data_IF_159901691811
#
_entry.id   IF_159901691811
#
_cell.length_a   1.000
_cell.length_b   1.000
_cell.length_c   1.000
_cell.angle_alpha   90.00
_cell.angle_beta   90.00
_cell.angle_gamma   90.00
#
_symmetry.space_group_name_H-M   'P 1'
#
loop_
_entity.id
_entity.type
_entity.pdbx_description
1 polymer ?
#
# COMPACT_ATOMS: atom_id res chain seq x y z
N UNK A 1 38.86 40.90 26.79
CA UNK A 1 38.57 39.26 26.42
C UNK A 1 37.58 38.59 27.15
N UNK A 2 36.43 38.42 26.36
CA UNK A 2 36.05 37.92 25.14
C UNK A 2 35.04 37.74 25.06
N UNK A 3 34.47 38.38 23.55
CA UNK A 3 33.27 37.64 23.02
C UNK A 3 32.47 36.86 23.43
N UNK A 4 31.45 36.50 23.50
CA UNK A 4 30.60 35.48 23.30
C UNK A 4 29.49 35.86 22.28
N UNK A 5 29.62 35.41 20.77
CA UNK A 5 28.89 35.00 19.74
C UNK A 5 28.60 34.22 19.46
N UNK A 6 27.76 33.29 19.76
CA UNK A 6 27.36 31.76 19.33
C UNK A 6 26.30 31.94 18.33
N UNK A 7 26.22 32.98 17.14
CA UNK A 7 25.18 32.32 16.39
C UNK A 7 25.20 30.81 15.66
N UNK A 8 24.56 30.18 16.29
CA UNK A 8 25.03 28.93 15.26
C UNK A 8 23.23 29.01 14.85
N UNK A 9 23.49 29.63 13.44
CA UNK A 9 22.34 29.66 12.82
C UNK A 9 22.66 27.70 11.83
N UNK A 10 22.53 27.05 12.18
CA UNK A 10 22.73 25.85 11.41
C UNK A 10 21.91 26.44 9.48
N UNK A 11 23.25 26.37 8.82
CA UNK A 11 23.47 26.43 7.13
C UNK A 11 22.44 25.07 6.73
N UNK A 12 21.23 25.57 6.93
CA UNK A 12 20.45 25.11 6.08
C UNK A 12 21.72 24.73 4.55
N UNK A 13 22.24 23.49 4.01
CA UNK A 13 22.53 23.82 2.98
C UNK A 13 21.62 24.10 1.75
N UNK A 14 21.75 24.78 1.25
CA UNK A 14 20.85 25.20 -0.19
C UNK A 14 20.95 24.15 -1.09
N UNK A 15 20.03 23.98 -0.78
CA UNK A 15 19.76 21.96 -1.48
C UNK A 15 19.06 22.47 -2.78
N UNK A 16 19.75 22.47 -3.83
CA UNK A 16 19.95 23.43 -5.38
C UNK A 16 18.90 21.74 -6.18
N UNK A 17 17.75 22.62 -6.17
CA UNK A 17 16.45 21.49 -6.49
C UNK A 17 16.57 21.48 -8.19
N UNK A 18 18.10 22.27 -8.96
CA UNK A 18 18.23 21.90 -10.07
C UNK A 18 18.76 20.43 -10.08
N UNK A 19 19.83 20.49 -9.16
CA UNK A 19 20.31 19.29 -9.11
C UNK A 19 19.78 17.94 -8.83
N UNK A 20 18.36 18.10 -8.12
CA UNK A 20 17.77 17.06 -7.63
C UNK A 20 17.12 16.71 -9.00
N UNK A 21 16.60 17.61 -9.93
CA UNK A 21 16.13 17.33 -11.04
C UNK A 21 16.92 16.75 -12.14
N UNK A 22 17.82 17.15 -12.10
CA UNK A 22 18.68 16.16 -12.93
C UNK A 22 19.20 15.30 -12.84
N UNK A 23 19.66 14.96 -11.71
CA UNK A 23 20.30 13.46 -10.83
C UNK A 23 18.85 12.75 -11.54
N UNK A 24 17.26 13.20 -11.17
CA UNK A 24 16.13 12.38 -11.53
C UNK A 24 15.83 11.89 -12.91
N UNK A 25 16.02 13.17 -13.55
CA UNK A 25 15.92 13.64 -15.19
C UNK A 25 16.94 12.37 -15.72
N UNK A 26 18.54 12.12 -15.04
CA UNK A 26 19.32 11.51 -15.96
C UNK A 26 19.05 9.67 -15.80
N UNK A 27 18.24 9.41 -14.80
CA UNK A 27 17.60 8.48 -14.21
C UNK A 27 16.99 7.46 -15.03
N UNK A 28 15.46 8.47 -14.89
CA UNK A 28 14.19 8.12 -15.49
C UNK A 28 13.75 8.45 -17.00
N UNK A 29 14.68 9.35 -17.44
CA UNK A 29 14.48 9.56 -18.97
C UNK A 29 14.94 7.97 -19.54
N UNK A 30 16.31 7.41 -19.16
CA UNK A 30 16.64 6.30 -19.67
C UNK A 30 16.27 5.17 -19.46
N UNK A 31 15.51 5.04 -18.00
CA UNK A 31 14.87 3.86 -17.73
C UNK A 31 13.69 3.51 -18.44
N UNK A 32 12.65 5.02 -18.58
CA UNK A 32 11.28 4.80 -19.68
C UNK A 32 11.99 4.33 -20.83
N UNK A 33 12.67 4.93 -21.24
CA UNK A 33 12.81 4.70 -22.99
C UNK A 33 13.27 3.24 -23.15
N UNK A 34 14.47 2.59 -22.22
CA UNK A 34 14.60 1.20 -22.02
C UNK A 34 13.25 0.03 -21.79
N UNK A 35 12.56 0.46 -21.26
CA UNK A 35 11.60 -0.44 -20.73
C UNK A 35 10.07 -0.07 -21.01
N UNK A 36 10.13 0.74 -22.19
CA UNK A 36 8.94 1.52 -23.05
C UNK A 36 8.04 1.65 -21.94
N UNK A 37 8.37 2.44 -20.80
CA UNK A 37 7.40 3.11 -19.45
C UNK A 37 6.19 4.46 -20.37
N UNK A 38 5.07 4.22 -20.27
CA UNK A 38 4.09 5.36 -20.75
C UNK A 38 4.51 6.75 -20.14
N UNK A 39 4.07 6.16 -18.61
CA UNK A 39 4.22 7.66 -18.05
C UNK A 39 4.71 7.32 -16.28
N UNK A 40 5.61 8.47 -15.97
CA UNK A 40 5.60 7.69 -14.41
C UNK A 40 5.56 9.20 -13.50
N UNK A 41 5.80 9.08 -12.24
CA UNK A 41 5.53 10.22 -11.90
C UNK A 41 6.68 9.85 -10.70
N UNK A 42 7.78 10.57 -10.25
CA UNK A 42 8.75 10.32 -8.75
C UNK A 42 8.82 11.33 -7.68
N UNK A 43 8.37 11.31 -6.55
CA UNK A 43 7.76 12.09 -5.75
C UNK A 43 9.78 11.48 -4.49
N UNK A 44 9.97 13.10 -4.21
CA UNK A 44 11.26 12.84 -3.42
C UNK A 44 10.95 13.50 -2.11
N UNK A 45 11.47 13.45 -1.08
CA UNK A 45 11.21 14.40 0.44
C UNK A 45 13.05 14.46 0.79
N UNK A 46 13.38 15.73 0.59
CA UNK A 46 14.56 15.92 1.64
C UNK A 46 14.80 16.98 2.52
N UNK A 47 14.94 17.36 3.88
CA UNK A 47 15.49 18.01 4.57
C UNK A 47 13.59 18.86 4.61
N UNK A 48 12.24 18.40 4.80
CA UNK A 48 11.41 19.24 4.66
C UNK A 48 10.77 19.87 3.62
N UNK A 49 11.65 19.58 2.26
CA UNK A 49 11.48 19.66 1.07
C UNK A 49 10.72 18.63 0.17
N UNK A 50 10.12 19.07 -0.55
CA UNK A 50 8.95 18.36 -1.48
C UNK A 50 9.09 18.21 -2.97
N UNK A 51 9.88 17.38 -3.78
CA UNK A 51 9.90 17.83 -5.26
C UNK A 51 8.73 16.47 -5.92
N UNK A 52 8.17 16.90 -6.74
CA UNK A 52 7.64 15.80 -7.61
C UNK A 52 7.81 16.52 -8.90
N UNK A 53 8.48 15.19 -10.32
CA UNK A 53 8.58 14.74 -11.55
C UNK A 53 7.48 13.89 -12.12
N UNK A 54 6.94 14.60 -12.98
CA UNK A 54 6.07 13.85 -13.77
C UNK A 54 6.57 13.60 -15.48
N UNK A 55 6.89 12.34 -15.67
CA UNK A 55 6.95 11.88 -17.27
C UNK A 55 6.13 11.47 -18.05
N UNK A 56 5.92 11.55 -19.20
CA UNK A 56 5.80 10.32 -20.22
C UNK A 56 4.13 10.98 -20.16
N UNK A 57 3.45 9.41 -20.24
CA UNK A 57 1.68 9.54 -20.57
C UNK A 57 1.03 8.95 -19.69
N UNK A 58 0.02 8.90 -18.70
CA UNK A 58 -1.13 8.84 -18.44
C UNK A 58 -2.19 7.72 -18.95
N UNK A 59 -2.36 8.02 -20.35
CA UNK A 59 -2.87 7.12 -21.38
C UNK A 59 -1.98 7.87 -22.54
N UNK A 60 -2.16 6.45 -23.30
CA UNK A 60 -2.06 6.94 -24.88
C UNK A 60 -2.87 7.16 -25.84
N UNK A 61 -3.73 6.43 -25.57
CA UNK A 61 -5.18 6.50 -26.34
C UNK A 61 -6.44 7.14 -25.19
N UNK A 62 -6.71 8.25 -25.56
CA UNK A 62 -6.30 9.35 -25.97
C UNK A 62 -5.21 9.79 -25.00
N UNK A 63 -4.58 11.07 -25.77
CA UNK A 63 -3.17 11.30 -25.27
C UNK A 63 -3.06 12.15 -24.03
N UNK A 64 -3.11 11.21 -22.59
CA UNK A 64 -2.91 12.22 -21.77
C UNK A 64 -1.87 12.15 -20.76
N UNK A 65 -0.98 13.30 -20.60
CA UNK A 65 -0.18 13.39 -20.25
C UNK A 65 -0.13 13.12 -18.19
N UNK A 66 1.03 12.60 -17.42
CA UNK A 66 1.20 12.35 -16.29
C UNK A 66 0.85 14.07 -15.39
N UNK A 67 0.42 14.03 -14.42
CA UNK A 67 0.28 15.48 -13.73
C UNK A 67 -0.04 14.73 -12.27
N UNK A 68 0.39 16.08 -11.31
CA UNK A 68 0.10 16.02 -9.64
C UNK A 68 -1.34 14.95 -9.31
N UNK A 69 -2.14 15.36 -10.49
CA UNK A 69 -3.27 14.31 -9.62
C UNK A 69 -3.52 12.74 -10.20
N UNK A 70 -2.62 12.19 -11.23
CA UNK A 70 -2.60 10.82 -11.83
C UNK A 70 -2.35 9.62 -10.56
N UNK A 71 -3.84 9.17 -10.96
CA UNK A 71 -3.71 7.98 -10.03
C UNK A 71 -3.19 7.31 -10.97
N UNK A 72 -2.03 6.21 -9.98
CA UNK A 72 -1.60 5.29 -10.31
C UNK A 72 -2.01 3.75 -9.12
N UNK A 73 -2.17 2.34 -10.16
CA UNK A 73 -2.38 1.47 -9.06
C UNK A 73 -0.85 0.81 -8.31
N UNK A 74 -0.84 0.51 -7.55
CA UNK A 74 0.57 0.45 -5.87
C UNK A 74 0.67 -1.01 -6.04
N UNK A 75 -0.29 -1.62 -6.39
CA UNK A 75 0.02 -2.60 -6.15
C UNK A 75 -0.04 -3.31 -4.37
N UNK A 76 0.92 -3.80 -4.44
CA UNK A 76 1.79 -4.56 -3.32
C UNK A 76 1.80 -3.21 -2.06
N UNK A 77 2.14 -2.03 -2.49
CA UNK A 77 2.16 -0.91 -1.60
C UNK A 77 1.47 -0.71 -0.33
N UNK A 78 -0.33 -1.29 -0.82
CA UNK A 78 -1.19 -1.46 -0.03
C UNK A 78 -1.21 -1.92 0.87
N UNK A 79 -0.08 -2.92 1.13
CA UNK A 79 -0.01 -4.38 2.20
C UNK A 79 0.33 -3.21 3.57
N UNK A 80 1.08 -2.03 2.94
CA UNK A 80 1.64 -0.79 4.30
C UNK A 80 0.35 -0.35 4.97
N UNK A 81 -0.73 -0.02 4.14
CA UNK A 81 -1.79 0.35 4.78
C UNK A 81 -2.63 -0.47 5.26
N UNK A 82 -2.94 -1.66 5.19
CA UNK A 82 -3.51 -3.14 5.74
C UNK A 82 -2.83 -3.23 7.73
N UNK A 83 -1.10 -2.77 7.18
CA UNK A 83 -0.64 -3.26 8.10
C UNK A 83 -0.80 -1.68 9.40
N UNK A 84 -0.63 -0.94 8.44
CA UNK A 84 -1.25 0.67 9.69
C UNK A 84 -2.17 0.69 10.14
N UNK A 85 -3.26 -0.13 9.48
CA UNK A 85 -4.53 -0.33 10.28
C UNK A 85 -4.36 -1.57 11.11
N UNK A 86 -3.84 -2.36 10.91
CA UNK A 86 -4.01 -3.34 12.22
C UNK A 86 -3.09 -2.84 13.48
N UNK A 87 -1.79 -2.23 13.20
CA UNK A 87 -1.76 -1.27 14.17
C UNK A 87 -1.95 0.31 15.20
N UNK A 88 -3.14 0.82 14.18
CA UNK A 88 -3.64 1.63 14.77
C UNK A 88 -4.94 1.00 15.49
N UNK A 89 -5.96 -0.01 15.07
CA UNK A 89 -6.58 -0.92 16.13
C UNK A 89 -6.01 -1.49 17.07
N UNK A 90 -4.29 -1.70 16.93
CA UNK A 90 -3.64 -2.18 18.30
C UNK A 90 -3.50 -1.47 19.07
N UNK A 91 -2.96 -0.31 18.75
CA UNK A 91 -2.64 1.24 19.75
C UNK A 91 -3.80 1.89 20.22
N UNK A 92 -4.88 1.43 19.72
CA UNK A 92 -6.30 1.28 19.89
C UNK A 92 -7.11 1.02 21.03
N UNK A 93 -6.51 -0.35 21.29
CA UNK A 93 -6.70 -1.44 22.84
C UNK A 93 -7.75 -2.58 21.77
N UNK A 94 -7.34 -2.98 20.78
CA UNK A 94 -9.26 -3.04 19.72
C UNK A 94 -8.39 -4.59 19.07
N UNK A 95 -6.88 -4.77 18.95
CA UNK A 95 -6.52 -5.36 18.53
C UNK A 95 -5.14 -5.62 19.22
N UNK A 96 -4.80 -7.27 19.45
CA UNK A 96 -3.50 -7.84 20.05
C UNK A 96 -2.62 -8.73 18.69
N UNK A 97 -1.85 -8.22 18.39
CA UNK A 97 -1.34 -8.95 17.41
C UNK A 97 -0.68 -10.27 17.70
N UNK A 98 -0.36 -10.86 19.00
CA UNK A 98 -0.21 -12.35 19.54
C UNK A 98 -1.11 -13.15 19.33
N UNK A 99 -2.47 -12.61 19.60
CA UNK A 99 -3.69 -13.35 19.94
C UNK A 99 -4.00 -14.08 18.08
N UNK A 100 -4.88 -15.49 18.40
CA UNK A 100 -4.69 -16.38 16.92
C UNK A 100 -5.62 -15.80 16.27
N UNK A 101 -5.67 -15.98 14.83
CA UNK A 101 -6.30 -15.66 13.59
C UNK A 101 -7.69 -15.75 14.15
N UNK A 102 -7.81 -17.32 14.86
CA UNK A 102 -9.21 -18.22 15.02
C UNK A 102 -10.16 -16.91 15.92
N UNK A 103 -8.89 -15.94 17.04
CA UNK A 103 -9.72 -15.46 18.28
C UNK A 103 -10.41 -14.44 17.10
N UNK A 104 -10.14 -13.74 16.71
CA UNK A 104 -10.93 -12.69 15.69
C UNK A 104 -11.78 -12.81 14.34
N UNK A 105 -11.51 -14.14 13.92
CA UNK A 105 -12.28 -15.29 12.83
C UNK A 105 -13.03 -16.46 13.80
N UNK A 106 -14.24 -16.26 14.27
CA UNK A 106 -14.92 -17.21 15.43
C UNK A 106 -14.86 -18.51 14.02
N UNK A 107 -15.12 -18.37 13.24
CA UNK A 107 -15.52 -19.43 12.15
C UNK A 107 -14.31 -20.03 12.09
N UNK A 108 -13.28 -19.64 12.37
CA UNK A 108 -12.00 -20.61 12.50
C UNK A 108 -11.50 -21.48 13.59
N UNK A 109 -12.04 -21.16 14.27
CA UNK A 109 -11.93 -21.84 15.50
C UNK A 109 -11.79 -23.57 15.31
N UNK A 110 -10.87 -24.34 15.61
CA UNK A 110 -10.71 -25.47 15.46
C UNK A 110 -9.86 -26.04 14.46
N UNK A 111 -9.70 -24.64 13.40
CA UNK A 111 -8.83 -24.73 12.28
C UNK A 111 -7.46 -24.70 12.86
N UNK A 112 -6.33 -25.30 11.80
CA UNK A 112 -4.66 -24.29 11.43
C UNK A 112 -4.91 -23.20 12.37
N UNK A 113 -5.67 -22.04 12.19
CA UNK A 113 -5.50 -20.73 12.70
C UNK A 113 -5.75 -20.63 13.78
N UNK A 114 -5.81 -21.69 14.73
CA UNK A 114 -5.69 -21.56 16.16
C UNK A 114 -4.23 -21.10 16.39
N UNK A 115 -3.10 -22.03 15.97
CA UNK A 115 -2.02 -21.73 15.69
C UNK A 115 -1.21 -21.00 15.04
N UNK A 116 -2.15 -19.65 14.30
CA UNK A 116 -1.22 -18.81 13.44
C UNK A 116 -1.59 -17.58 14.19
N UNK A 117 -0.58 -16.72 14.67
CA UNK A 117 -1.10 -15.53 15.11
C UNK A 117 -1.62 -14.36 14.02
N UNK A 118 -1.87 -13.48 14.56
CA UNK A 118 -2.29 -11.88 13.33
C UNK A 118 -1.20 -11.13 13.07
N UNK A 119 -0.22 -11.53 14.02
CA UNK A 119 1.40 -11.26 13.96
C UNK A 119 1.93 -12.35 12.43
N UNK A 120 1.38 -13.36 12.50
CA UNK A 120 2.62 -14.39 11.51
C UNK A 120 1.70 -14.19 10.08
N UNK A 121 0.28 -13.56 10.05
CA UNK A 121 -0.49 -13.26 8.78
C UNK A 121 0.25 -11.60 8.22
N UNK A 122 0.44 -10.90 9.09
CA UNK A 122 1.12 -9.85 8.82
C UNK A 122 2.53 -9.53 8.28
N UNK A 123 3.24 -10.77 9.14
CA UNK A 123 4.99 -10.65 8.66
C UNK A 123 5.25 -12.48 7.91
N UNK A 124 4.28 -12.74 7.03
CA UNK A 124 4.11 -13.63 6.05
C UNK A 124 4.65 -14.85 6.57
N UNK A 125 4.69 -15.26 7.71
CA UNK A 125 4.94 -16.55 8.14
C UNK A 125 3.43 -17.23 8.78
N UNK A 126 2.98 -17.34 8.43
CA UNK A 126 1.93 -18.38 8.62
C UNK A 126 2.04 -19.64 7.73
N UNK A 127 2.85 -19.03 6.96
CA UNK A 127 2.85 -20.86 5.69
C UNK A 127 1.41 -20.31 5.03
N UNK A 128 0.72 -19.72 4.66
CA UNK A 128 0.04 -19.51 3.55
C UNK A 128 0.37 -18.70 2.28
N UNK A 129 -0.05 -19.35 0.92
CA UNK A 129 0.33 -19.20 -0.44
C UNK A 129 0.96 -17.79 -0.67
N UNK A 130 1.11 -17.69 -2.18
CA UNK A 130 1.14 -16.31 -2.26
C UNK A 130 -0.26 -15.78 -3.08
N UNK A 131 -1.04 -16.46 -3.87
CA UNK A 131 -1.89 -16.09 -4.36
C UNK A 131 -3.33 -16.54 -3.67
N UNK A 132 -4.23 -16.50 -3.95
CA UNK A 132 -5.70 -16.55 -3.59
C UNK A 132 -6.03 -17.49 -4.97
N UNK A 133 -6.49 -18.68 -4.51
CA UNK A 133 -6.87 -19.82 -5.84
C UNK A 133 -8.61 -19.09 -6.06
N UNK A 134 -7.84 -19.14 -7.58
CA UNK A 134 -8.89 -18.28 -8.73
C UNK A 134 -10.68 -18.81 -8.54
N UNK A 135 -10.86 -19.72 -8.00
CA UNK A 135 -12.36 -20.49 -7.31
C UNK A 135 -12.73 -19.33 -6.37
N UNK A 136 -12.02 -19.05 -5.50
CA UNK A 136 -12.51 -18.76 -4.53
C UNK A 136 -12.94 -17.41 -4.62
N UNK A 137 -14.48 -17.20 -5.26
CA UNK A 137 -15.42 -15.89 -5.18
C UNK A 137 -16.02 -15.04 -4.26
N UNK A 138 -16.30 -15.83 -2.93
CA UNK A 138 -17.16 -15.34 -1.90
C UNK A 138 -16.13 -15.52 -0.84
N UNK A 139 -16.98 -15.04 0.21
CA UNK A 139 -16.73 -15.11 1.61
C UNK A 139 -17.35 -16.25 2.41
N UNK A 140 -18.10 -17.24 1.73
CA UNK A 140 -18.63 -18.84 2.20
C UNK A 140 -17.16 -19.60 1.81
N UNK A 141 -16.77 -19.43 0.47
CA UNK A 141 -15.77 -20.31 -0.05
C UNK A 141 -14.23 -19.84 0.42
N UNK A 142 -14.19 -18.90 0.46
CA UNK A 142 -12.90 -18.32 1.62
C UNK A 142 -12.99 -18.90 2.46
N UNK A 143 -13.57 -18.85 3.50
CA UNK A 143 -13.86 -19.70 4.76
C UNK A 143 -13.90 -20.95 4.70
N UNK A 144 -14.40 -21.99 3.49
CA UNK A 144 -14.25 -23.20 3.48
C UNK A 144 -13.05 -23.39 3.27
N UNK A 145 -12.05 -22.98 2.44
CA UNK A 145 -11.02 -22.51 1.89
C UNK A 145 -9.98 -22.53 3.44
N UNK A 146 -10.01 -21.82 4.42
CA UNK A 146 -9.17 -21.52 4.92
C UNK A 146 -9.50 -22.51 6.32
N UNK A 147 -10.64 -23.01 6.32
CA UNK A 147 -11.07 -24.18 7.41
C UNK A 147 -10.10 -25.39 7.12
N UNK A 148 -10.08 -25.82 5.45
CA UNK A 148 -9.39 -27.11 5.66
C UNK A 148 -7.69 -26.58 5.19
N UNK A 149 -7.38 -25.75 5.47
CA UNK A 149 -6.36 -24.97 5.08
C UNK A 149 -5.00 -25.53 6.28
N UNK A 150 -4.12 -26.62 6.21
CA UNK A 150 -3.18 -26.84 6.33
C UNK A 150 -1.54 -26.49 6.10
N UNK A 151 -0.88 -25.43 6.78
CA UNK A 151 0.06 -25.64 6.52
C UNK A 151 1.88 -26.74 6.46
N UNK A 152 2.61 -26.61 5.79
CA UNK A 152 3.16 -27.32 5.55
C UNK A 152 4.36 -27.63 6.82
N UNK A 153 5.24 -26.15 7.25
CA UNK A 153 5.56 -26.31 8.40
C UNK A 153 4.63 -25.64 9.79
N UNK A 154 5.18 -25.72 10.78
CA UNK A 154 4.69 -24.66 12.08
C UNK A 154 4.66 -23.06 11.60
N UNK A 155 3.59 -22.06 11.86
CA UNK A 155 3.52 -21.11 12.09
C UNK A 155 4.53 -20.24 12.57
N UNK A 156 5.40 -19.63 12.08
CA UNK A 156 6.49 -18.78 12.65
C UNK A 156 7.67 -19.21 11.83
N UNK A 157 8.40 -20.06 11.30
CA UNK A 157 9.22 -20.90 11.13
C UNK A 157 9.77 -20.23 9.69
N UNK A 158 8.71 -19.97 8.96
CA UNK A 158 9.56 -19.57 7.60
C UNK A 158 8.50 -18.68 6.81
N UNK A 159 9.26 -18.35 5.89
CA UNK A 159 8.86 -16.37 5.52
C UNK A 159 8.30 -16.97 3.80
N UNK A 160 6.80 -16.68 3.76
CA UNK A 160 5.95 -16.69 2.32
C UNK A 160 5.62 -15.77 2.04
N UNK A 161 5.61 -15.11 1.59
CA UNK A 161 4.92 -13.69 1.07
C UNK A 161 3.64 -14.13 0.08
N UNK A 162 2.54 -13.62 1.05
CA UNK A 162 0.85 -13.52 0.97
C UNK A 162 -0.06 -12.73 1.05
N UNK A 163 -0.20 -12.83 -0.36
CA UNK A 163 -1.55 -12.13 -0.23
C UNK A 163 -3.05 -12.31 0.46
N UNK A 164 -2.79 -13.31 0.83
CA UNK A 164 -4.12 -13.92 1.58
C UNK A 164 -3.64 -13.84 3.09
N UNK A 165 -2.29 -13.98 3.51
CA UNK A 165 -1.96 -13.36 4.76
C UNK A 165 -2.06 -11.85 4.98
N UNK A 166 -1.73 -11.11 4.37
CA UNK A 166 -2.36 -9.81 3.78
C UNK A 166 -3.80 -9.48 4.05
N UNK A 167 -4.41 -9.92 3.02
CA UNK A 167 -5.82 -10.18 3.41
C UNK A 167 -6.62 -10.68 4.52
N UNK A 168 -6.05 -11.24 5.32
CA UNK A 168 -6.69 -11.52 6.49
C UNK A 168 -6.37 -10.61 7.54
N UNK A 169 -5.05 -10.24 7.66
CA UNK A 169 -4.57 -8.79 8.86
C UNK A 169 -5.77 -8.02 8.18
N UNK A 170 -5.91 -7.44 7.17
CA UNK A 170 -6.79 -6.39 7.11
C UNK A 170 -7.88 -6.48 7.60
N UNK A 171 -8.31 -7.76 6.84
CA UNK A 171 -9.94 -7.93 7.62
C UNK A 171 -10.09 -8.01 9.22
N UNK A 172 -9.02 -8.75 9.72
CA UNK A 172 -8.85 -8.62 11.13
C UNK A 172 -9.33 -7.54 11.76
N UNK A 173 -8.27 -6.18 11.00
CA UNK A 173 -8.45 -5.26 11.49
C UNK A 173 -9.49 -4.35 11.42
N UNK A 174 -10.03 -4.16 10.59
CA UNK A 174 -11.08 -4.08 10.56
C UNK A 174 -12.66 -4.04 11.21
N UNK A 175 -12.31 -5.79 11.30
CA UNK A 175 -13.50 -6.54 12.13
C UNK A 175 -13.28 -6.08 13.70
N UNK A 176 -12.22 -6.06 13.94
CA UNK A 176 -11.72 -5.39 15.63
C UNK A 176 -12.34 -3.73 15.93
N UNK A 177 -12.43 -3.28 14.83
CA UNK A 177 -12.89 -1.92 14.80
C UNK A 177 -14.39 -2.00 14.30
N UNK A 178 -14.57 -2.83 14.12
CA UNK A 178 -16.30 -2.85 14.12
C UNK A 178 -16.96 -2.45 12.22
N UNK A 179 -15.93 -2.10 11.28
CA UNK A 179 -16.78 -1.44 10.60
C UNK A 179 -16.02 -2.58 9.19
N UNK A 180 -16.18 -2.13 7.90
CA UNK A 180 -15.56 -2.86 6.65
C UNK A 180 -14.52 -2.35 6.37
N UNK A 181 -13.29 -2.78 5.45
CA UNK A 181 -12.20 -2.55 5.29
C UNK A 181 -11.86 -1.56 4.58
N UNK A 182 -13.46 -1.64 3.35
CA UNK A 182 -12.92 -0.24 2.85
C UNK A 182 -13.65 1.09 3.52
N UNK A 183 -14.56 0.91 4.80
CA UNK A 183 -15.11 1.93 5.52
C UNK A 183 -13.82 2.26 6.40
N UNK A 184 -13.18 1.51 6.65
CA UNK A 184 -11.54 2.11 7.71
C UNK A 184 -10.65 2.41 7.10
N UNK A 185 -10.19 1.88 5.76
CA UNK A 185 -9.44 2.69 5.21
C UNK A 185 -10.00 3.88 4.55
N UNK A 186 -11.32 4.29 3.74
CA UNK A 186 -11.48 5.69 3.33
C UNK A 186 -12.20 6.56 3.85
N UNK A 187 -12.77 6.08 4.64
CA UNK A 187 -13.09 7.10 6.11
C UNK A 187 -12.89 7.62 7.31
N UNK A 188 -11.66 6.35 7.48
CA UNK A 188 -10.44 6.89 9.01
C UNK A 188 -9.66 6.49 8.60
N UNK A 189 -8.93 5.63 8.06
CA UNK A 189 -7.34 5.54 7.57
C UNK A 189 -6.70 7.13 6.83
N UNK A 190 -7.11 6.97 5.36
CA UNK A 190 -6.92 7.88 4.51
C UNK A 190 -7.29 9.41 5.07
N UNK A 191 -8.55 9.46 5.19
CA UNK A 191 -8.41 10.82 5.86
C UNK A 191 -7.69 11.57 6.99
N UNK A 192 -7.39 10.51 8.21
CA UNK A 192 -6.34 10.90 9.36
C UNK A 192 -5.17 10.98 8.60
N UNK A 193 -4.51 10.67 7.72
CA UNK A 193 -3.30 10.62 7.19
C UNK A 193 -3.01 11.60 6.27
N UNK A 194 -4.54 12.57 5.79
CA UNK A 194 -4.61 13.99 4.92
C UNK A 194 -4.76 13.44 3.39
N UNK A 195 -4.71 11.92 3.30
CA UNK A 195 -4.63 11.50 1.72
C UNK A 195 -5.37 11.31 0.97
N UNK A 196 -5.96 12.42 0.18
CA UNK A 196 -6.93 12.73 0.08
C UNK A 196 -7.52 12.66 -1.57
N UNK A 197 -6.26 11.63 -2.38
CA UNK A 197 -6.58 11.41 -3.67
C UNK A 197 -5.97 10.33 -3.59
N UNK A 198 -6.42 9.03 -2.75
CA UNK A 198 -6.00 8.09 -2.66
C UNK A 198 -7.44 7.24 -2.16
N UNK A 199 -7.52 5.38 -2.80
CA UNK A 199 -8.80 5.35 -2.91
C UNK A 199 -8.15 3.91 -3.23
N UNK A 200 -9.51 2.70 -2.42
CA UNK A 200 -9.54 1.82 -3.19
C UNK A 200 -9.90 1.60 -4.23
N UNK A 201 -11.46 2.15 -4.04
CA UNK A 201 -12.33 2.64 -5.14
C UNK A 201 -12.11 3.91 -5.90
N UNK A 202 -11.75 3.90 -7.24
CA UNK A 202 -11.61 5.56 -8.06
C UNK A 202 -13.16 6.28 -7.99
N UNK A 203 -13.36 7.47 -7.62
CA UNK A 203 -14.62 7.98 -7.83
C UNK A 203 -14.90 8.54 -9.00
N UNK A 204 -15.72 9.13 -9.69
CA UNK A 204 -16.29 8.95 -10.72
C UNK A 204 -15.94 10.41 -11.51
N UNK A 205 -15.82 10.80 -10.28
CA UNK A 205 -14.88 12.71 -10.76
C UNK A 205 -13.56 12.73 -10.64
N UNK A 206 -13.12 11.31 -10.43
CA UNK A 206 -11.70 11.26 -10.58
C UNK A 206 -11.22 10.29 -11.51
N UNK A 207 -11.99 9.50 -12.44
CA UNK A 207 -11.93 8.60 -13.24
C UNK A 207 -10.77 9.33 -14.60
N UNK A 208 -11.07 10.19 -14.78
CA UNK A 208 -10.18 10.80 -15.28
C UNK A 208 -8.74 10.99 -15.45
N UNK A 209 -8.12 11.56 -14.35
CA UNK A 209 -6.90 11.07 -13.02
C UNK A 209 -6.43 9.75 -13.12
N UNK A 210 -7.21 8.57 -13.79
CA UNK A 210 -6.86 7.35 -13.41
C UNK A 210 -5.64 6.84 -14.70
N UNK A 211 -4.39 6.51 -14.47
CA UNK A 211 -3.82 6.05 -15.36
C UNK A 211 -4.11 4.68 -16.25
N UNK A 212 -3.67 4.62 -17.25
CA UNK A 212 -3.69 3.10 -17.78
C UNK A 212 -2.51 2.57 -17.48
N UNK A 213 -2.77 1.15 -16.74
CA UNK A 213 -1.93 0.06 -16.60
C UNK A 213 -1.43 -0.31 -18.41
N UNK A 214 -0.38 -0.33 -18.58
CA UNK A 214 0.38 -1.33 -20.02
C UNK A 214 0.84 -2.61 -19.62
N UNK A 215 0.34 -3.72 -19.88
CA UNK A 215 0.50 -4.86 -19.93
C UNK A 215 1.88 -5.15 -20.81
N UNK A 216 2.18 -6.91 -20.88
CA UNK A 216 3.39 -6.79 -21.63
C UNK A 216 3.21 -6.94 -23.07
N UNK A 217 2.09 -7.04 -23.56
CA UNK A 217 1.33 -6.54 -24.97
C UNK A 217 1.48 -5.14 -25.35
N UNK A 218 1.49 -4.27 -24.37
CA UNK A 218 1.09 -2.82 -24.01
C UNK A 218 -0.57 -2.66 -24.52
N UNK A 219 -1.38 -3.57 -24.13
CA UNK A 219 -2.71 -3.41 -24.50
C UNK A 219 -2.79 -2.87 -22.98
N UNK A 220 -3.73 -1.74 -22.95
CA UNK A 220 -4.45 -0.78 -21.87
C UNK A 220 -5.02 -1.83 -20.92
N UNK A 221 -4.53 -1.84 -19.49
CA UNK A 221 -5.30 -2.54 -18.47
C UNK A 221 -5.52 -1.87 -16.93
N UNK A 222 -6.58 -2.20 -16.10
CA UNK A 222 -6.89 -2.12 -14.60
C UNK A 222 -6.73 -3.14 -14.25
N UNK A 223 -6.26 -3.18 -12.54
CA UNK A 223 -6.72 -3.89 -11.93
C UNK A 223 -8.03 -5.02 -12.12
N UNK A 224 -7.95 -5.94 -11.96
CA UNK A 224 -9.26 -6.53 -11.47
C UNK A 224 -9.39 -7.03 -9.93
N UNK A 225 -10.31 -6.13 -8.97
CA UNK A 225 -10.49 -6.66 -7.62
C UNK A 225 -11.49 -8.10 -7.31
N UNK A 226 -10.35 -8.96 -6.69
CA UNK A 226 -10.86 -10.22 -6.10
C UNK A 226 -11.54 -9.96 -4.47
N UNK A 227 -11.71 -10.63 -4.07
CA UNK A 227 -11.44 -11.40 -2.46
C UNK A 227 -10.37 -10.69 -1.76
N UNK A 228 -10.37 -10.25 -1.02
CA UNK A 228 -9.36 -9.58 -0.25
C UNK A 228 -8.18 -8.78 -1.24
N UNK A 229 -8.43 -8.14 -1.97
CA UNK A 229 -7.92 -7.87 -2.81
C UNK A 229 -7.58 -6.12 -2.52
N UNK A 230 -8.60 -5.70 -2.19
CA UNK A 230 -8.50 -4.25 -1.42
C UNK A 230 -7.25 -4.07 -0.22
N UNK A 231 -7.25 -5.52 0.36
CA UNK A 231 -6.12 -5.27 1.66
C UNK A 231 -4.87 -5.40 0.92
N UNK A 232 -4.67 -6.55 -0.01
CA UNK A 232 -3.28 -7.11 -0.21
C UNK A 232 -2.61 -5.96 -1.64
N UNK A 233 -3.57 -5.42 -2.28
CA UNK A 233 -3.21 -4.52 -3.63
C UNK A 233 -4.31 -3.55 -3.86
N UNK A 234 -4.84 -3.15 -3.60
CA UNK A 234 -6.20 -2.17 -3.83
C UNK A 234 -5.63 -0.77 -4.15
N UNK A 235 -4.85 -0.25 -3.73
CA UNK A 235 -5.20 0.93 -3.36
C UNK A 235 -4.46 1.84 -4.59
N UNK A 236 -5.29 2.62 -5.26
CA UNK A 236 -4.84 3.81 -6.31
C UNK A 236 -4.61 4.77 -5.65
N UNK A 237 -3.56 5.65 -6.06
CA UNK A 237 -3.12 6.86 -5.33
C UNK A 237 -2.24 7.76 -5.97
N UNK A 238 -2.03 9.35 -5.86
CA UNK A 238 -0.92 10.20 -6.12
C UNK A 238 0.47 10.28 -5.99
N UNK A 239 1.44 10.57 -6.55
CA UNK A 239 3.29 9.85 -5.96
C UNK A 239 3.03 11.18 -4.65
N UNK A 240 2.33 12.29 -4.67
CA UNK A 240 2.07 13.77 -3.48
C UNK A 240 1.48 12.83 -2.32
N UNK A 241 0.23 11.95 -2.19
CA UNK A 241 -0.30 11.30 -1.30
C UNK A 241 0.44 10.42 -0.75
N UNK A 242 1.11 9.70 -1.99
CA UNK A 242 2.55 8.64 -1.22
C UNK A 242 3.38 9.25 -0.53
N UNK A 243 4.08 10.33 -0.81
CA UNK A 243 5.10 11.40 0.02
C UNK A 243 4.59 11.42 0.68
N UNK A 244 3.48 12.04 1.31
CA UNK A 244 2.96 12.70 2.36
C UNK A 244 2.58 11.25 3.19
N UNK A 245 2.73 10.23 2.77
CA UNK A 245 2.56 8.76 3.43
C UNK A 245 3.93 8.56 4.23
N UNK A 246 4.71 8.62 3.10
CA UNK A 246 6.42 8.44 3.53
C UNK A 246 6.52 9.75 4.76
N UNK A 247 5.82 10.39 4.64
CA UNK A 247 6.38 11.78 5.61
C UNK A 247 6.10 11.44 7.02
N UNK A 248 4.43 10.87 6.95
CA UNK A 248 3.88 10.57 8.00
C UNK A 248 5.09 9.06 9.22
N UNK A 249 5.87 8.53 8.17
CA UNK A 249 6.10 7.69 8.90
C UNK A 249 7.63 7.90 9.73
N UNK A 250 8.26 9.53 8.79
CA UNK A 250 9.32 9.98 9.40
C UNK A 250 9.23 10.75 10.93
N UNK A 251 8.05 11.08 11.33
CA UNK A 251 7.75 12.08 12.35
C UNK A 251 8.02 13.69 11.79
#
# INVERSE_FOLDING_TARGET
TCLAATAQGALAANIDESKIKDTVDDLIQPLMQKNNIPGMSVAVTVNGKNYIYNYGLAAKQPQQSVTENTLFEVGSLSKTFAATLASYAQVSGKLSLDQSVSHYVPELRGSSFDHVSVLNVGTHTSGLQLFMPEDIKNTTQLMAYLKAWKPADAAGTHRVYSNIGTGLLGMIAAKSLGVSYEDAIEKTLLPQLGMHHSYLKVPADQMENYAWGYNKKDEPVHVNMEILGNEAYGIKTTSSDLLRYVQAYRG
#
